data_IF_926332747851
#
_entry.id   IF_926332747851
#
_cell.length_a   1.000
_cell.length_b   1.000
_cell.length_c   1.000
_cell.angle_alpha   90.00
_cell.angle_beta   90.00
_cell.angle_gamma   90.00
#
_symmetry.space_group_name_H-M   'P 1'
#
loop_
_entity.id
_entity.type
_entity.pdbx_description
1 polymer ?
#
# COMPACT_ATOMS: atom_id res chain seq x y z
N UNK A 1 -0.29 11.11 1.46
CA UNK A 1 0.24 9.83 2.00
C UNK A 1 1.50 9.81 1.18
N UNK A 2 2.28 8.72 1.63
CA UNK A 2 3.55 7.50 1.64
C UNK A 2 3.00 6.28 1.94
N UNK A 3 3.53 5.37 1.03
CA UNK A 3 3.83 4.06 1.96
C UNK A 3 5.33 3.59 1.69
N UNK A 4 5.81 3.46 2.90
CA UNK A 4 7.75 3.16 2.25
C UNK A 4 7.93 2.36 3.62
N UNK A 5 8.80 1.33 3.57
CA UNK A 5 9.40 0.46 4.29
C UNK A 5 10.74 0.53 4.29
N UNK A 6 11.60 0.57 5.34
CA UNK A 6 13.04 0.30 5.65
C UNK A 6 13.41 -0.59 6.38
N UNK A 7 14.41 -0.64 5.66
CA UNK A 7 15.46 -2.22 7.05
C UNK A 7 15.66 -1.62 8.27
N UNK A 8 15.23 -1.94 9.73
CA UNK A 8 15.27 -1.86 10.52
C UNK A 8 16.91 -1.68 11.20
N UNK A 9 18.16 -2.15 10.63
CA UNK A 9 19.13 -2.34 10.84
C UNK A 9 19.92 -0.71 10.12
N UNK A 10 19.13 -1.18 9.01
CA UNK A 10 19.98 -0.41 8.10
C UNK A 10 19.04 0.84 7.68
N UNK A 11 18.54 1.74 8.10
CA UNK A 11 17.16 2.72 7.51
C UNK A 11 17.34 3.61 6.46
N UNK A 12 18.71 3.99 5.87
CA UNK A 12 19.37 4.36 4.39
C UNK A 12 18.58 3.49 3.44
N UNK A 13 17.96 1.92 3.29
CA UNK A 13 18.12 1.16 2.67
C UNK A 13 16.35 0.74 2.52
N UNK A 14 15.60 1.32 1.34
CA UNK A 14 14.56 0.85 1.49
C UNK A 14 14.16 -0.23 1.04
N UNK A 15 13.34 -1.05 1.53
CA UNK A 15 12.61 -2.97 1.05
C UNK A 15 11.90 -2.78 0.56
N UNK A 16 10.70 -2.12 0.48
CA UNK A 16 9.90 -1.81 -0.57
C UNK A 16 9.89 -0.67 -1.70
N UNK A 17 9.08 -0.55 -2.97
CA UNK A 17 9.16 0.29 -3.41
C UNK A 17 7.89 1.62 -2.77
N UNK A 18 8.59 2.80 -2.70
CA UNK A 18 8.09 3.70 -2.62
C UNK A 18 6.21 3.64 -3.43
N UNK A 19 5.05 3.84 -2.44
CA UNK A 19 3.74 4.02 -3.06
C UNK A 19 3.26 5.23 -3.01
N UNK A 20 3.22 6.33 -4.10
CA UNK A 20 2.86 7.57 -3.90
C UNK A 20 1.57 7.82 -4.31
N UNK A 21 1.13 9.29 -4.64
CA UNK A 21 0.22 9.79 -5.19
C UNK A 21 0.54 9.35 -7.23
N UNK A 22 -0.60 9.20 -7.40
CA UNK A 22 -2.07 9.22 -7.06
C UNK A 22 -2.93 8.34 -6.32
N UNK A 23 -1.81 6.73 -6.15
CA UNK A 23 -2.90 6.08 -5.67
C UNK A 23 -2.32 5.76 -4.74
N UNK A 24 -1.84 6.40 -3.61
CA UNK A 24 -1.86 6.63 -2.01
C UNK A 24 -2.47 8.11 -2.04
N UNK A 25 -3.43 8.05 -1.31
CA UNK A 25 -3.98 9.79 -0.94
C UNK A 25 -4.20 9.83 0.69
N UNK A 26 -4.96 9.29 1.50
CA UNK A 26 -5.38 9.13 2.92
C UNK A 26 -5.45 7.84 3.35
N UNK A 27 -4.48 7.12 3.75
CA UNK A 27 -3.99 5.48 4.40
C UNK A 27 -4.33 5.71 5.75
N UNK A 28 -5.36 5.40 6.23
CA UNK A 28 -5.49 5.32 7.50
C UNK A 28 -5.40 3.44 8.23
N UNK A 29 -5.36 2.44 7.69
CA UNK A 29 -4.52 1.12 8.07
C UNK A 29 -4.20 0.30 6.56
N UNK A 30 -2.94 -0.28 7.36
CA UNK A 30 -2.66 -1.31 6.47
C UNK A 30 -1.75 -2.64 6.75
N UNK A 31 -1.60 -3.77 6.36
CA UNK A 31 -1.53 -5.15 6.43
C UNK A 31 -0.27 -5.61 5.67
N UNK A 32 -0.04 -6.38 5.72
CA UNK A 32 1.38 -7.54 5.31
C UNK A 32 0.79 -8.81 4.89
N UNK A 33 0.75 -9.65 3.68
CA UNK A 33 0.92 -10.73 3.31
C UNK A 33 2.16 -10.88 2.94
N UNK A 34 3.05 -11.95 4.12
CA UNK A 34 4.08 -12.46 3.65
C UNK A 34 4.28 -13.59 2.90
N UNK A 35 3.14 -14.48 2.81
CA UNK A 35 3.38 -15.22 1.35
C UNK A 35 3.19 -15.38 0.32
N UNK A 36 2.30 -14.28 -0.14
CA UNK A 36 1.78 -13.30 -1.27
C UNK A 36 2.64 -12.36 -1.84
N UNK A 37 3.88 -11.98 -0.67
CA UNK A 37 4.17 -10.33 -0.38
C UNK A 37 3.76 -9.12 -0.82
N UNK A 38 2.56 -9.23 -0.23
CA UNK A 38 1.35 -8.06 -0.79
C UNK A 38 1.52 -7.42 0.14
N UNK A 39 1.02 -5.87 0.12
CA UNK A 39 0.72 -5.01 0.88
C UNK A 39 -0.83 -4.88 0.87
N UNK A 40 -1.51 -4.24 1.62
CA UNK A 40 -3.07 -4.08 1.70
C UNK A 40 -3.35 -2.54 2.44
N UNK A 41 -3.70 -1.70 2.11
CA UNK A 41 -4.06 -0.63 2.19
C UNK A 41 -5.36 -0.11 2.71
N UNK A 42 -5.75 1.02 3.24
CA UNK A 42 -7.55 1.20 3.45
C UNK A 42 -7.25 3.37 3.17
N UNK A 43 -7.36 3.10 1.85
CA UNK A 43 -7.72 4.56 1.75
C UNK A 43 -9.05 5.50 2.21
N UNK A 44 -9.39 6.26 2.82
CA UNK A 44 -10.53 6.99 3.18
C UNK A 44 -10.95 8.14 2.28
N UNK A 45 -10.00 8.60 1.35
CA UNK A 45 -10.52 9.30 0.91
C UNK A 45 -11.17 8.90 -1.06
N UNK A 46 -10.62 8.19 -1.19
CA UNK A 46 -10.85 6.87 -2.11
C UNK A 46 -12.35 5.74 -1.84
N UNK A 47 -12.27 5.76 -0.59
CA UNK A 47 -13.05 4.46 0.16
C UNK A 47 -12.69 3.33 -0.46
N UNK A 48 -11.78 3.03 -0.64
CA UNK A 48 -11.02 1.73 -1.73
C UNK A 48 -10.10 1.00 -0.47
N UNK A 49 -10.01 -0.04 -0.81
CA UNK A 49 -8.83 -1.11 -0.27
C UNK A 49 -8.38 -1.30 -1.35
N UNK A 50 -6.78 -1.15 -1.35
CA UNK A 50 -6.26 -1.54 -2.70
C UNK A 50 -5.16 -2.76 -1.70
N UNK A 51 -4.13 -3.10 -2.76
CA UNK A 51 -3.07 -4.03 -2.92
C UNK A 51 -2.22 -3.84 -3.88
N UNK A 52 -0.60 -4.20 -3.70
CA UNK A 52 0.36 -4.06 -4.93
C UNK A 52 1.07 -5.70 -3.94
N UNK A 53 2.35 -5.43 -4.82
CA UNK A 53 3.48 -6.52 -4.45
C UNK A 53 4.31 -5.13 -3.66
N UNK A 54 5.18 -5.57 -2.79
CA UNK A 54 6.08 -4.73 -2.38
C UNK A 54 7.06 -4.38 -3.33
N UNK A 55 7.49 -4.80 -4.01
CA UNK A 55 7.83 -4.11 -5.29
C UNK A 55 7.45 -3.16 -6.11
N UNK A 56 5.92 -3.04 -5.91
CA UNK A 56 5.77 -1.76 -6.34
C UNK A 56 4.24 -2.18 -7.76
N UNK A 57 4.55 -3.40 -8.23
CA UNK A 57 3.55 -4.55 -9.31
C UNK A 57 2.20 -4.70 -8.61
N UNK A 58 1.36 -4.76 -9.56
CA UNK A 58 -0.06 -5.45 -9.62
C UNK A 58 -0.64 -4.40 -8.74
N UNK A 59 -0.50 -3.15 -8.64
CA UNK A 59 -1.39 -2.24 -7.89
C UNK A 59 -3.00 -2.43 -8.21
N UNK A 60 -4.07 -3.30 -7.71
CA UNK A 60 -5.17 -3.69 -7.48
C UNK A 60 -5.81 -2.83 -6.71
N UNK A 61 -7.28 -2.47 -7.50
CA UNK A 61 -8.57 -2.05 -5.63
C UNK A 61 -9.05 -3.34 -5.51
N UNK A 62 -8.79 -4.13 -4.39
CA UNK A 62 -9.55 -5.44 -3.93
C UNK A 62 -11.08 -4.89 -3.56
N UNK A 63 -11.33 -3.79 -3.04
CA UNK A 63 -13.05 -3.30 -2.91
C UNK A 63 -12.57 -1.69 -3.12
N UNK A 64 -13.94 -1.20 -3.32
CA UNK A 64 -14.69 0.14 -3.73
C UNK A 64 -15.71 -0.11 -2.62
N UNK A 65 -16.15 1.09 -1.84
CA UNK A 65 -17.02 1.56 -1.24
C UNK A 65 -18.12 2.60 -2.41
N UNK A 66 -18.80 1.18 -2.93
CA UNK A 66 -19.81 2.04 -3.77
C UNK A 66 -20.77 3.00 -3.32
N UNK A 67 -21.56 3.86 -3.80
CA UNK A 67 -22.50 4.17 -4.26
C UNK A 67 -23.40 3.62 -4.91
N UNK A 68 -24.25 2.77 -4.28
CA UNK A 68 -25.68 2.64 -5.39
C UNK A 68 -25.84 3.62 -5.69
#
# INVERSE_FOLDING_TARGET
SEIRGVDIDNPYLNVIMALTVPDIDDVTAMDYDAVDERIYWADVKTRTIKRAFINGTKLETVLSGGTA
#
